data_IF_164427005378
#
_entry.id   IF_164427005378
#
_cell.length_a   1.000
_cell.length_b   1.000
_cell.length_c   1.000
_cell.angle_alpha   90.00
_cell.angle_beta   90.00
_cell.angle_gamma   90.00
#
_symmetry.space_group_name_H-M   'P 1'
#
loop_
_entity.id
_entity.type
_entity.pdbx_description
1 polymer ?
#
# COMPACT_ATOMS: atom_id res chain seq x y z
N UNK A 1 22.27 10.11 0.65
CA UNK A 1 21.84 9.66 1.91
C UNK A 1 20.50 9.65 1.79
N UNK A 2 19.77 8.41 1.57
CA UNK A 2 18.55 8.75 1.12
C UNK A 2 17.87 8.24 3.11
N UNK A 3 17.20 8.75 3.66
CA UNK A 3 16.67 8.64 4.98
C UNK A 3 15.68 7.36 4.40
N UNK A 4 16.22 6.45 5.25
CA UNK A 4 15.31 4.89 5.52
C UNK A 4 14.10 5.25 5.66
N UNK A 5 13.43 4.55 4.46
CA UNK A 5 12.01 4.50 5.23
C UNK A 5 11.89 3.20 6.32
N UNK A 6 11.62 3.67 7.65
CA UNK A 6 11.43 2.37 8.60
C UNK A 6 10.14 1.02 8.39
N UNK A 7 10.83 0.55 7.62
CA UNK A 7 9.68 -0.61 7.18
C UNK A 7 9.22 -1.28 8.48
N UNK A 8 8.32 -1.27 9.02
CA UNK A 8 7.84 -1.75 9.74
C UNK A 8 7.72 -3.44 9.59
N UNK A 9 9.00 -3.74 10.51
CA UNK A 9 9.26 -5.12 10.66
C UNK A 9 8.18 -5.83 10.80
N UNK A 10 7.42 -7.09 10.76
CA UNK A 10 6.02 -7.91 10.65
C UNK A 10 6.23 -8.64 12.00
N UNK A 11 7.23 -8.20 13.01
CA UNK A 11 7.60 -8.68 13.79
C UNK A 11 6.26 -8.10 15.18
N UNK A 12 5.02 -8.06 14.90
CA UNK A 12 4.36 -7.36 15.74
C UNK A 12 2.97 -7.32 15.48
N UNK A 13 2.72 -8.57 14.37
CA UNK A 13 1.36 -9.03 14.59
C UNK A 13 0.33 -9.62 15.41
N UNK A 14 0.39 -8.64 16.33
CA UNK A 14 0.15 -8.95 17.80
C UNK A 14 -0.83 -8.55 18.54
N UNK A 15 -0.72 -7.10 18.30
CA UNK A 15 -1.26 -5.96 19.19
C UNK A 15 -2.53 -5.89 18.59
N UNK A 16 -3.44 -6.11 18.83
CA UNK A 16 -5.21 -5.87 18.19
C UNK A 16 -4.79 -4.10 18.73
N UNK A 17 -4.71 -3.23 18.01
CA UNK A 17 -4.93 -2.13 17.91
C UNK A 17 -6.50 -2.04 18.28
N UNK A 18 -6.80 -2.36 19.20
CA UNK A 18 -8.36 -1.52 19.57
C UNK A 18 -7.98 -0.29 19.67
N UNK A 19 -9.28 -0.02 18.74
CA UNK A 19 -10.04 1.35 18.30
C UNK A 19 -11.10 1.41 19.45
N UNK A 20 -10.32 1.66 20.58
CA UNK A 20 -10.85 2.23 22.02
C UNK A 20 -11.44 3.66 21.38
N UNK A 21 -13.17 3.62 21.04
CA UNK A 21 -13.25 4.38 20.15
C UNK A 21 -14.41 5.12 21.73
N UNK A 22 -13.19 6.49 21.87
CA UNK A 22 -13.11 6.91 23.40
C UNK A 22 -14.56 7.88 22.92
N UNK A 23 -15.98 7.29 24.24
CA UNK A 23 -16.75 7.98 24.16
C UNK A 23 -16.74 9.11 24.77
N UNK A 24 -17.18 9.83 23.78
CA UNK A 24 -17.26 11.30 24.12
C UNK A 24 -17.71 11.77 25.90
N UNK A 25 -16.95 12.85 26.42
CA UNK A 25 -17.20 13.04 27.69
C UNK A 25 -18.81 14.17 27.70
N UNK A 26 -20.03 13.73 28.15
CA UNK A 26 -21.11 14.65 28.62
C UNK A 26 -20.99 15.73 28.99
N UNK A 27 -20.31 16.97 27.85
CA UNK A 27 -20.77 18.03 28.37
C UNK A 27 -21.55 19.07 28.35
N UNK A 28 -22.56 19.78 28.89
CA UNK A 28 -23.16 20.57 28.60
C UNK A 28 -23.53 21.43 28.60
N UNK A 29 -24.03 21.64 27.01
CA UNK A 29 -24.33 22.77 26.21
C UNK A 29 -25.43 23.74 26.69
N UNK A 30 -25.65 24.99 27.69
CA UNK A 30 -26.59 25.99 27.70
C UNK A 30 -26.78 26.51 26.73
N UNK A 31 -27.96 26.78 26.19
CA UNK A 31 -29.01 27.15 25.04
C UNK A 31 -28.26 28.49 24.35
N UNK A 32 -28.07 28.02 22.87
CA UNK A 32 -28.13 29.95 22.27
C UNK A 32 -29.14 29.24 21.26
N UNK A 33 -29.43 30.76 20.60
CA UNK A 33 -30.83 30.70 20.13
C UNK A 33 -30.32 29.96 18.35
N UNK A 34 -32.04 29.58 18.30
CA UNK A 34 -31.55 28.76 16.71
C UNK A 34 -31.86 30.11 15.92
N UNK A 35 -30.82 30.38 15.50
CA UNK A 35 -30.85 30.88 13.60
C UNK A 35 -31.24 30.24 12.40
N UNK A 36 -31.89 30.43 11.99
CA UNK A 36 -32.26 29.27 10.62
C UNK A 36 -30.82 29.26 9.91
N UNK A 37 -30.21 28.48 9.54
CA UNK A 37 -29.07 28.04 8.66
C UNK A 37 -29.33 28.46 7.49
N UNK A 38 -28.63 28.97 6.24
CA UNK A 38 -29.83 28.69 5.01
C UNK A 38 -29.07 26.88 4.81
N UNK A 39 -29.86 26.69 3.66
CA UNK A 39 -29.60 25.35 3.21
C UNK A 39 -28.08 24.71 3.03
N UNK A 40 -27.27 24.29 3.50
CA UNK A 40 -25.73 24.12 3.03
C UNK A 40 -26.16 22.44 1.56
N UNK A 41 -25.87 23.46 0.63
CA UNK A 41 -26.03 22.49 -0.33
C UNK A 41 -24.56 21.18 -0.10
N UNK A 42 -25.43 20.20 0.03
CA UNK A 42 -24.78 18.87 0.22
C UNK A 42 -23.32 18.83 -0.70
N UNK A 43 -22.47 19.13 -0.81
CA UNK A 43 -21.37 19.20 -1.27
C UNK A 43 -20.91 17.28 -1.75
N UNK A 44 -21.28 16.89 -3.22
CA UNK A 44 -20.74 15.89 -3.36
C UNK A 44 -20.15 15.17 -3.36
N UNK A 45 -19.64 14.20 -2.24
CA UNK A 45 -18.44 13.43 -1.35
C UNK A 45 -18.19 12.72 -2.66
N UNK A 46 -17.39 13.22 -3.02
CA UNK A 46 -16.61 12.52 -4.59
C UNK A 46 -15.88 11.34 -3.95
N UNK A 47 -15.57 11.09 -3.52
CA UNK A 47 -15.19 9.58 -2.16
C UNK A 47 -15.80 8.62 -2.35
N UNK A 48 -17.03 9.41 -1.40
CA UNK A 48 -18.05 7.95 -1.32
C UNK A 48 -18.56 7.29 -2.35
N UNK A 49 -18.84 8.12 -3.34
CA UNK A 49 -19.52 7.74 -4.94
C UNK A 49 -18.70 6.75 -5.70
N UNK A 50 -17.30 7.13 -5.30
CA UNK A 50 -15.98 6.22 -5.89
C UNK A 50 -16.09 5.12 -5.23
N UNK A 51 -16.11 5.04 -3.76
CA UNK A 51 -15.92 4.06 -3.00
C UNK A 51 -16.78 2.50 -3.36
N UNK A 52 -18.44 3.18 -3.27
CA UNK A 52 -19.39 2.36 -3.31
C UNK A 52 -19.22 1.87 -4.91
N UNK A 53 -18.89 2.81 -5.93
CA UNK A 53 -18.88 2.52 -7.54
C UNK A 53 -17.67 1.18 -7.29
N UNK A 54 -16.70 1.58 -6.74
CA UNK A 54 -15.25 0.21 -6.74
C UNK A 54 -16.13 -1.17 -5.79
N UNK A 55 -16.93 -1.00 -5.27
CA UNK A 55 -17.17 -2.09 -3.99
C UNK A 55 -18.33 -2.87 -4.53
N UNK A 56 -19.26 -2.13 -5.53
CA UNK A 56 -20.75 -2.53 -5.94
C UNK A 56 -20.37 -4.34 -7.18
N UNK A 57 -18.91 -4.51 -7.49
CA UNK A 57 -18.57 -5.52 -8.12
C UNK A 57 -18.58 -6.79 -7.10
N UNK A 58 -17.81 -6.77 -5.97
CA UNK A 58 -17.71 -7.91 -4.69
C UNK A 58 -19.09 -7.40 -3.62
N UNK A 59 -19.29 -6.45 -3.91
CA UNK A 59 -20.29 -6.65 -2.59
C UNK A 59 -20.95 -8.16 -2.33
N UNK A 60 -21.34 -8.59 -3.07
CA UNK A 60 -21.77 -10.42 -2.92
C UNK A 60 -20.69 -11.14 -1.92
N UNK A 61 -18.95 -10.98 -2.02
CA UNK A 61 -18.40 -11.95 -1.95
C UNK A 61 -17.97 -11.81 -0.62
N UNK A 62 -18.25 -10.58 -0.09
CA UNK A 62 -17.97 -10.15 1.14
C UNK A 62 -18.67 -10.22 2.30
N UNK A 63 -18.50 -11.06 3.10
CA UNK A 63 -19.01 -11.98 4.29
C UNK A 63 -19.46 -11.17 5.91
N UNK A 64 -17.79 -10.34 6.13
CA UNK A 64 -18.11 -10.21 7.13
C UNK A 64 -19.06 -8.90 7.68
N UNK A 65 -18.46 -7.81 6.71
CA UNK A 65 -19.19 -6.36 7.23
C UNK A 65 -20.21 -6.20 6.12
N UNK A 66 -21.51 -5.94 6.38
CA UNK A 66 -22.24 -4.78 5.36
C UNK A 66 -22.07 -4.38 4.86
N UNK A 67 -22.58 -3.96 3.39
CA UNK A 67 -22.00 -3.11 2.39
C UNK A 67 -21.35 -1.79 2.95
N UNK A 68 -22.71 -0.73 3.61
CA UNK A 68 -22.62 0.64 3.95
C UNK A 68 -21.02 0.84 5.23
N UNK A 69 -20.78 -0.74 5.79
CA UNK A 69 -19.48 -0.44 6.87
C UNK A 69 -18.57 -0.53 6.00
N UNK A 70 -18.61 -1.67 5.38
CA UNK A 70 -17.36 -1.47 4.20
C UNK A 70 -16.92 -0.61 3.48
N UNK A 71 -17.99 0.29 2.96
CA UNK A 71 -17.61 1.13 2.01
C UNK A 71 -17.15 2.77 3.59
N UNK A 72 -18.27 3.10 4.33
CA UNK A 72 -17.31 3.39 5.55
C UNK A 72 -15.93 3.41 5.95
N UNK A 73 -15.85 1.74 6.02
CA UNK A 73 -14.59 1.57 6.67
C UNK A 73 -13.32 2.39 5.45
N UNK A 74 -13.56 1.88 4.32
CA UNK A 74 -12.38 2.29 3.33
C UNK A 74 -12.53 3.52 2.88
N UNK A 75 -13.31 4.80 3.03
CA UNK A 75 -13.28 5.79 2.59
C UNK A 75 -12.70 6.87 4.12
N UNK A 76 -12.57 5.67 5.36
CA UNK A 76 -11.96 6.26 6.20
C UNK A 76 -10.35 5.84 6.38
N UNK A 77 -10.37 5.18 5.73
CA UNK A 77 -8.59 4.97 5.30
C UNK A 77 -8.14 6.02 4.30
N UNK A 78 -8.35 6.50 3.06
CA UNK A 78 -8.39 7.21 2.39
C UNK A 78 -8.40 8.41 2.97
N UNK A 79 -9.86 9.20 3.97
CA UNK A 79 -9.17 10.30 4.86
C UNK A 79 -8.12 10.34 5.80
N UNK A 80 -7.87 9.23 6.14
CA UNK A 80 -6.74 9.09 7.12
C UNK A 80 -5.52 9.02 6.98
N UNK A 81 -5.25 8.52 5.79
CA UNK A 81 -4.20 8.98 4.63
C UNK A 81 -3.78 10.55 4.46
N UNK A 82 -4.99 11.60 4.06
CA UNK A 82 -4.23 12.68 3.92
C UNK A 82 -3.52 13.20 4.98
N UNK A 83 -3.81 12.80 6.49
CA UNK A 83 -3.64 14.10 7.61
C UNK A 83 -2.63 14.05 8.20
N UNK A 84 -1.64 13.37 7.46
CA UNK A 84 -0.13 13.10 8.17
C UNK A 84 0.72 13.30 6.68
N UNK A 85 0.10 14.12 5.51
CA UNK A 85 0.89 14.64 4.59
C UNK A 85 1.81 15.71 4.97
N UNK A 86 2.58 15.94 4.66
CA UNK A 86 3.53 17.33 4.46
C UNK A 86 3.02 18.47 3.26
N UNK A 87 1.81 18.97 3.03
CA UNK A 87 2.11 19.51 1.38
C UNK A 87 2.38 20.66 1.12
N UNK A 88 3.65 21.00 2.35
CA UNK A 88 4.69 22.60 1.96
C UNK A 88 5.70 21.37 1.35
N UNK A 89 6.27 20.36 2.16
CA UNK A 89 7.70 20.26 2.19
C UNK A 89 8.28 19.28 0.96
N UNK A 90 6.98 18.82 -0.03
CA UNK A 90 7.45 17.73 -0.71
C UNK A 90 6.65 18.29 -2.19
N UNK A 91 7.03 17.92 -3.37
CA UNK A 91 6.33 18.09 -4.52
C UNK A 91 5.22 16.97 -4.55
N UNK A 92 3.95 17.62 -5.36
CA UNK A 92 2.63 16.64 -5.51
C UNK A 92 2.88 15.42 -6.01
N UNK A 93 3.40 15.02 -7.02
CA UNK A 93 3.81 13.64 -7.23
C UNK A 93 4.62 12.65 -5.95
N UNK A 94 5.46 12.93 -5.28
CA UNK A 94 5.88 12.30 -4.22
C UNK A 94 4.57 12.16 -3.17
N UNK A 95 3.75 13.66 -2.73
CA UNK A 95 2.59 13.17 -2.15
C UNK A 95 1.53 12.59 -2.41
N UNK A 96 1.62 12.33 -3.69
CA UNK A 96 0.40 10.87 -4.27
C UNK A 96 1.08 9.14 -3.73
N UNK A 97 2.47 9.49 -3.79
CA UNK A 97 3.31 8.18 -4.06
C UNK A 97 3.13 7.72 -2.26
N UNK A 98 3.16 8.73 -1.19
CA UNK A 98 3.03 8.54 -0.20
C UNK A 98 1.87 8.00 0.62
N UNK A 99 0.77 8.76 -0.29
CA UNK A 99 -0.34 8.57 0.04
C UNK A 99 -1.00 7.63 0.14
N UNK A 100 -1.34 6.88 -1.09
CA UNK A 100 -0.88 5.96 -1.93
C UNK A 100 -0.40 4.84 -1.00
N UNK A 101 0.55 4.20 -0.34
CA UNK A 101 1.35 3.52 0.23
C UNK A 101 0.37 3.67 1.69
N UNK A 102 0.35 4.68 2.23
CA UNK A 102 -0.31 5.02 3.19
C UNK A 102 -1.72 4.44 3.59
N UNK A 103 -2.50 4.50 1.93
CA UNK A 103 -4.19 3.83 2.23
C UNK A 103 -3.88 2.24 1.86
N UNK A 104 -2.96 1.91 1.09
CA UNK A 104 -2.99 0.33 0.84
C UNK A 104 -2.50 -0.80 2.19
N UNK A 105 -1.27 0.23 3.12
CA UNK A 105 -0.96 -0.11 3.90
C UNK A 105 -2.45 -0.20 4.74
N UNK A 106 -2.87 0.59 5.50
CA UNK A 106 -4.18 0.33 6.16
C UNK A 106 -5.47 -0.81 5.23
N UNK A 107 -5.47 -0.58 4.17
CA UNK A 107 -6.26 -1.60 3.84
C UNK A 107 -5.92 -3.28 4.14
N UNK A 108 -4.62 -3.36 2.94
CA UNK A 108 -3.90 -5.06 3.76
C UNK A 108 -4.18 -5.41 4.74
N UNK A 109 -3.70 -4.04 6.18
CA UNK A 109 -3.98 -4.43 7.06
C UNK A 109 -4.89 -5.44 7.64
N UNK A 110 -6.41 -4.17 6.97
CA UNK A 110 -7.45 -4.45 7.84
C UNK A 110 -8.09 -5.74 7.11
N UNK A 111 -7.75 -5.99 5.82
CA UNK A 111 -8.61 -6.75 5.10
C UNK A 111 -7.88 -7.89 4.43
N UNK A 112 -6.31 -7.92 4.77
CA UNK A 112 -5.88 -9.15 4.19
C UNK A 112 -6.37 -10.35 3.92
N UNK A 113 -7.37 -10.84 4.68
CA UNK A 113 -8.21 -12.32 4.91
C UNK A 113 -9.58 -12.10 3.71
N UNK A 114 -9.37 -11.42 3.17
CA UNK A 114 -10.65 -11.26 2.00
C UNK A 114 -10.45 -11.27 0.91
N UNK A 115 -10.93 -12.78 0.59
CA UNK A 115 -10.23 -13.65 -0.66
C UNK A 115 -10.65 -12.33 -2.11
N UNK A 116 -11.65 -11.49 -1.79
CA UNK A 116 -11.71 -10.51 -2.96
C UNK A 116 -11.62 -9.75 -3.18
N UNK A 117 -9.92 -9.29 -2.08
CA UNK A 117 -9.24 -7.78 -2.34
C UNK A 117 -8.49 -7.88 -3.49
N UNK A 118 -8.06 -8.84 -4.06
CA UNK A 118 -7.73 -8.83 -4.63
C UNK A 118 -8.31 -8.47 -6.31
N UNK A 119 -9.73 -8.50 -6.31
CA UNK A 119 -10.58 -8.50 -7.41
C UNK A 119 -11.04 -6.79 -7.17
N UNK A 120 -10.97 -6.11 -6.36
CA UNK A 120 -11.50 -5.02 -6.54
C UNK A 120 -10.47 -4.03 -6.63
N UNK A 121 -10.97 -3.09 -8.06
CA UNK A 121 -9.99 -2.08 -8.52
C UNK A 121 -10.62 -0.51 -7.64
N UNK A 122 -9.65 0.41 -7.06
CA UNK A 122 -8.96 1.08 -6.46
C UNK A 122 -8.90 2.61 -6.81
N UNK A 123 -8.34 2.41 -8.32
CA UNK A 123 -8.01 3.21 -8.77
C UNK A 123 -8.73 4.96 -9.05
N UNK A 124 -10.08 4.23 -9.30
CA UNK A 124 -10.93 5.65 -9.31
C UNK A 124 -11.22 6.07 -7.94
N UNK A 125 -10.98 5.24 -6.89
CA UNK A 125 -11.24 5.94 -5.66
C UNK A 125 -9.73 6.87 -5.10
N UNK A 126 -8.51 6.62 -5.55
CA UNK A 126 -7.80 7.58 -5.56
C UNK A 126 -7.59 8.66 -6.84
N UNK A 127 -8.34 8.73 -7.50
CA UNK A 127 -8.28 10.04 -8.49
C UNK A 127 -9.48 10.75 -7.92
N UNK A 128 -10.76 10.38 -7.09
CA UNK A 128 -11.59 10.73 -6.47
C UNK A 128 -10.57 11.53 -4.79
N UNK A 129 -10.39 11.20 -4.29
CA UNK A 129 -9.84 11.42 -2.93
C UNK A 129 -9.00 12.19 -3.22
N UNK A 130 -7.78 12.13 -3.91
CA UNK A 130 -6.66 13.03 -4.38
C UNK A 130 -7.47 14.74 -4.44
N UNK A 131 -7.93 14.33 -5.62
CA UNK A 131 -8.58 15.65 -6.10
C UNK A 131 -9.87 16.57 -5.05
N UNK A 132 -10.57 15.30 -3.93
CA UNK A 132 -11.12 15.57 -3.06
C UNK A 132 -10.25 16.45 -1.89
N UNK A 133 -9.39 15.52 -1.48
CA UNK A 133 -8.57 15.70 0.27
C UNK A 133 -7.01 16.78 0.00
N UNK A 134 -6.92 16.76 -1.46
CA UNK A 134 -5.62 17.44 -1.31
C UNK A 134 -5.52 19.32 -1.54
N UNK A 135 -4.69 20.03 -0.68
CA UNK A 135 -5.36 21.39 -1.54
C UNK A 135 -5.04 21.87 -2.67
N UNK A 136 -6.35 22.54 -2.88
CA UNK A 136 -6.23 22.90 -4.57
C UNK A 136 -5.12 23.70 -5.20
N UNK A 137 -4.38 24.28 -4.25
CA UNK A 137 -2.90 25.09 -4.74
C UNK A 137 -1.45 23.77 -5.06
N UNK A 138 -2.12 23.04 -4.53
CA UNK A 138 -0.96 21.66 -4.40
C UNK A 138 -1.26 21.20 -6.08
N UNK A 139 -2.41 20.79 -6.74
CA UNK A 139 -2.55 20.64 -7.93
C UNK A 139 -2.56 21.84 -8.89
N UNK A 140 -3.25 22.70 -8.61
CA UNK A 140 -3.93 23.84 -9.31
C UNK A 140 -2.44 24.09 -10.76
N UNK A 141 -1.47 23.73 -11.12
CA UNK A 141 -0.57 23.38 -12.13
C UNK A 141 -0.24 22.06 -12.78
N UNK A 142 -0.87 21.57 -12.07
CA UNK A 142 -0.66 20.03 -12.71
C UNK A 142 -1.67 19.70 -13.91
N UNK A 143 -0.79 19.15 -15.01
CA UNK A 143 -1.39 18.58 -16.14
C UNK A 143 -2.43 17.37 -16.12
N UNK A 144 -3.75 16.95 -16.31
CA UNK A 144 -4.23 15.98 -16.35
C UNK A 144 -3.70 14.79 -16.63
N UNK A 145 -2.87 14.33 -17.35
CA UNK A 145 -2.32 13.19 -17.92
C UNK A 145 -1.26 13.18 -17.22
N UNK A 146 -0.90 13.86 -16.86
CA UNK A 146 0.71 13.91 -15.53
C UNK A 146 0.22 13.19 -14.43
N UNK A 147 -0.77 14.23 -13.71
CA UNK A 147 -1.49 13.68 -12.90
C UNK A 147 -2.24 12.20 -12.63
N UNK A 148 -3.10 11.72 -13.87
CA UNK A 148 -3.84 10.42 -13.92
C UNK A 148 -2.52 9.69 -13.89
N UNK A 149 -1.61 9.91 -15.34
CA UNK A 149 -0.22 9.00 -14.99
C UNK A 149 0.39 8.68 -13.45
N UNK A 150 0.66 9.78 -12.37
CA UNK A 150 1.33 9.42 -11.61
C UNK A 150 0.54 8.73 -10.65
N UNK A 151 -0.99 8.91 -10.76
CA UNK A 151 -1.85 8.07 -9.75
C UNK A 151 -1.93 6.57 -10.40
N UNK A 152 -2.06 6.31 -11.74
CA UNK A 152 -1.88 4.73 -11.59
C UNK A 152 -0.49 4.48 -11.43
N UNK A 153 0.56 5.11 -11.62
CA UNK A 153 1.80 4.57 -11.42
C UNK A 153 1.98 4.13 -9.81
N UNK A 154 1.44 5.15 -9.17
CA UNK A 154 1.92 4.85 -7.82
C UNK A 154 0.85 3.94 -7.18
N UNK A 155 -0.68 3.73 -8.10
CA UNK A 155 -1.61 3.21 -7.52
C UNK A 155 -1.07 1.25 -7.62
N UNK A 156 -0.45 1.30 -8.70
CA UNK A 156 -0.23 -0.29 -8.90
C UNK A 156 1.29 -0.80 -8.53
N UNK A 157 1.90 0.51 -8.56
CA UNK A 157 3.19 -0.02 -7.31
C UNK A 157 3.17 -0.30 -5.59
N UNK A 158 2.31 0.25 -5.01
CA UNK A 158 1.83 0.23 -3.31
C UNK A 158 0.92 -1.01 -4.08
N UNK A 159 -0.27 -1.23 -4.52
CA UNK A 159 -1.00 -2.73 -4.46
C UNK A 159 -0.37 -3.82 -4.46
N UNK A 160 0.83 -3.78 -5.82
CA UNK A 160 1.89 -5.20 -5.87
C UNK A 160 2.81 -5.15 -4.97
N UNK A 161 3.30 -3.88 -4.33
CA UNK A 161 4.18 -4.00 -3.09
C UNK A 161 3.65 -4.78 -2.16
N UNK A 162 2.05 -4.52 -1.55
CA UNK A 162 1.38 -5.11 -0.54
C UNK A 162 0.91 -6.77 -0.96
N UNK A 163 0.62 -6.92 -1.66
CA UNK A 163 0.60 -8.17 -2.48
C UNK A 163 1.62 -9.43 -2.30
N UNK A 164 2.69 -8.88 -2.54
CA UNK A 164 3.79 -9.65 -2.63
C UNK A 164 4.57 -9.79 -1.32
N UNK A 165 4.46 -8.91 -0.42
CA UNK A 165 4.44 -9.16 0.81
C UNK A 165 4.79 -10.57 1.70
N UNK A 166 3.43 -11.02 2.00
CA UNK A 166 2.48 -12.04 2.33
C UNK A 166 3.50 -13.46 1.59
N UNK A 167 3.35 -13.25 0.50
CA UNK A 167 3.55 -14.54 -0.62
C UNK A 167 5.54 -14.82 -0.18
N UNK A 168 5.86 -13.63 -0.10
CA UNK A 168 7.49 -13.97 0.32
C UNK A 168 7.60 -14.09 1.52
N UNK A 169 7.15 -13.94 2.35
CA UNK A 169 7.12 -14.17 3.88
C UNK A 169 6.68 -15.49 4.10
N UNK A 170 5.19 -16.20 3.47
CA UNK A 170 5.40 -17.98 3.59
C UNK A 170 6.28 -18.77 2.75
N UNK A 171 6.92 -18.37 1.71
CA UNK A 171 7.85 -18.98 0.70
C UNK A 171 9.06 -19.11 1.58
N UNK A 172 9.63 -18.09 2.42
CA UNK A 172 10.71 -18.22 3.30
C UNK A 172 10.38 -18.80 4.45
N UNK A 173 9.34 -18.35 5.53
CA UNK A 173 9.02 -19.28 6.50
C UNK A 173 8.90 -21.04 6.38
N UNK A 174 8.50 -21.38 4.95
CA UNK A 174 8.76 -22.95 4.44
C UNK A 174 10.00 -23.11 3.99
N UNK A 175 10.52 -22.40 3.91
CA UNK A 175 12.01 -23.01 2.92
C UNK A 175 13.21 -22.66 4.19
N UNK A 176 13.28 -21.77 4.92
CA UNK A 176 14.34 -21.35 5.78
C UNK A 176 14.15 -21.70 7.29
N UNK A 177 15.06 -22.02 8.15
CA UNK A 177 14.36 -22.70 9.83
C UNK A 177 14.26 -21.15 10.58
N UNK A 178 15.61 -20.47 10.05
CA UNK A 178 16.26 -19.24 11.31
C UNK A 178 15.04 -18.12 11.24
N UNK A 179 14.97 -17.44 11.90
CA UNK A 179 14.27 -15.96 11.80
C UNK A 179 15.28 -14.70 11.30
N UNK A 180 16.30 -14.98 11.74
CA UNK A 180 17.58 -13.85 11.50
C UNK A 180 17.87 -14.01 10.25
N UNK A 181 17.97 -15.22 9.26
CA UNK A 181 18.18 -15.58 7.85
C UNK A 181 16.98 -15.18 7.00
N UNK A 182 15.56 -15.52 7.79
CA UNK A 182 14.63 -15.14 6.86
C UNK A 182 13.98 -13.83 6.71
N UNK A 183 14.40 -12.78 7.55
CA UNK A 183 14.55 -11.25 7.74
C UNK A 183 15.69 -10.83 6.92
N UNK A 184 17.03 -11.38 6.59
CA UNK A 184 17.67 -10.88 5.84
C UNK A 184 17.16 -11.34 4.36
N UNK A 185 17.17 -12.85 4.37
CA UNK A 185 16.24 -12.55 3.26
C UNK A 185 15.10 -12.45 2.36
N UNK A 186 14.39 -12.01 3.25
CA UNK A 186 13.31 -10.89 3.08
C UNK A 186 13.69 -9.54 2.68
N UNK A 187 14.47 -8.79 3.41
CA UNK A 187 15.12 -7.64 3.14
C UNK A 187 16.00 -7.72 1.89
N UNK A 188 16.84 -8.28 1.24
CA UNK A 188 17.73 -8.05 0.58
C UNK A 188 16.81 -8.73 -0.97
N UNK A 189 15.78 -9.47 -1.20
CA UNK A 189 14.70 -9.80 -2.12
C UNK A 189 13.74 -8.75 -2.33
N UNK A 190 13.34 -8.63 -0.98
CA UNK A 190 12.18 -7.30 -1.30
C UNK A 190 12.76 -6.03 -1.55
N UNK A 191 13.94 -5.60 -1.61
CA UNK A 191 14.75 -4.25 -1.61
C UNK A 191 15.07 -4.76 -3.37
N UNK A 192 15.74 -5.87 -3.62
CA UNK A 192 16.22 -5.95 -5.02
C UNK A 192 14.76 -6.38 -6.19
N UNK A 193 13.60 -6.48 -5.67
CA UNK A 193 12.51 -6.44 -6.53
C UNK A 193 12.10 -4.96 -7.02
N UNK A 194 12.11 -4.28 -5.75
CA UNK A 194 12.12 -2.74 -5.84
C UNK A 194 12.97 -2.00 -7.24
N UNK A 195 14.44 -2.73 -6.98
CA UNK A 195 15.05 -2.11 -7.90
C UNK A 195 15.10 -2.73 -9.02
N UNK A 196 14.63 -3.86 -9.83
CA UNK A 196 14.39 -4.73 -10.64
C UNK A 196 13.56 -3.92 -11.41
N UNK A 197 12.21 -3.13 -10.81
CA UNK A 197 11.18 -2.80 -11.14
C UNK A 197 10.91 -1.30 -11.85
N UNK A 198 12.24 -0.76 -11.10
CA UNK A 198 13.01 0.87 -11.75
C UNK A 198 13.84 0.69 -12.15
N UNK A 199 14.58 -0.37 -12.61
CA UNK A 199 15.64 -0.81 -13.82
C UNK A 199 15.49 -0.60 -15.29
N UNK A 200 13.67 -0.83 -15.02
CA UNK A 200 13.16 -0.77 -16.42
C UNK A 200 13.84 -1.51 -17.83
N UNK A 201 12.86 -1.87 -18.59
CA UNK A 201 13.41 -2.87 -19.88
C UNK A 201 13.83 -1.71 -20.91
N UNK A 202 14.37 -1.47 -21.31
CA UNK A 202 14.98 -0.60 -22.39
C UNK A 202 15.56 -1.61 -23.86
N UNK A 203 15.91 -2.93 -23.14
CA UNK A 203 17.24 -3.56 -24.49
C UNK A 203 15.84 -4.15 -25.66
N UNK A 204 14.53 -3.91 -25.28
CA UNK A 204 13.26 -4.72 -26.59
C UNK A 204 13.20 -5.85 -26.38
N UNK A 205 13.76 -6.70 -25.26
CA UNK A 205 13.60 -7.90 -24.98
C UNK A 205 12.21 -8.35 -24.35
N UNK A 206 12.03 -9.78 -23.96
CA UNK A 206 10.59 -10.08 -23.02
C UNK A 206 11.12 -8.98 -21.29
N UNK A 207 10.13 -8.55 -21.48
CA UNK A 207 10.22 -7.35 -20.36
C UNK A 207 10.18 -8.27 -18.76
N UNK A 208 9.27 -9.78 -18.69
CA UNK A 208 9.30 -10.23 -17.36
C UNK A 208 10.70 -11.23 -17.04
N UNK A 209 11.26 -11.75 -18.53
CA UNK A 209 12.21 -12.25 -18.37
C UNK A 209 13.98 -11.61 -17.89
N UNK A 210 13.36 -9.96 -18.59
CA UNK A 210 14.33 -9.03 -17.84
C UNK A 210 14.23 -8.58 -16.16
N UNK A 211 12.84 -8.50 -16.27
CA UNK A 211 12.70 -8.15 -14.48
C UNK A 211 13.23 -9.44 -13.65
N UNK A 212 12.95 -10.36 -14.17
CA UNK A 212 13.19 -11.58 -13.36
C UNK A 212 14.53 -11.61 -12.85
N UNK A 213 15.06 -12.06 -14.25
CA UNK A 213 16.53 -11.79 -14.27
C UNK A 213 17.41 -10.64 -13.28
N UNK A 214 17.17 -9.61 -13.52
CA UNK A 214 17.32 -8.18 -12.73
C UNK A 214 17.07 -8.65 -11.44
N UNK A 215 16.00 -9.02 -10.92
CA UNK A 215 15.60 -9.18 -9.75
C UNK A 215 16.09 -10.49 -8.87
N UNK A 216 16.32 -11.63 -9.28
CA UNK A 216 17.30 -12.42 -9.11
C UNK A 216 19.10 -12.25 -8.85
N UNK A 217 19.79 -11.17 -9.74
CA UNK A 217 21.10 -10.68 -10.07
C UNK A 217 20.87 -9.70 -8.64
N UNK A 218 19.85 -8.79 -8.64
CA UNK A 218 20.28 -7.66 -7.57
C UNK A 218 19.81 -8.62 -5.82
N UNK A 219 18.92 -9.52 -5.86
CA UNK A 219 18.75 -10.23 -4.45
C UNK A 219 19.97 -11.10 -4.29
N UNK A 220 20.94 -11.77 -5.09
CA UNK A 220 21.95 -12.31 -4.99
C UNK A 220 23.11 -11.57 -4.42
N UNK A 221 22.78 -10.23 -4.92
CA UNK A 221 23.98 -8.95 -5.12
C UNK A 221 23.88 -8.93 -3.61
N UNK A 222 22.56 -7.74 -2.93
CA UNK A 222 22.39 -7.55 -1.46
C UNK A 222 22.75 -8.45 -0.96
N UNK A 223 22.40 -10.04 -1.11
CA UNK A 223 22.78 -10.98 0.18
C UNK A 223 24.42 -11.04 0.36
N UNK A 224 24.97 -10.91 -0.71
CA UNK A 224 26.20 -11.18 -0.76
C UNK A 224 27.36 -9.71 0.44
N UNK A 225 26.51 -8.97 -0.39
CA UNK A 225 26.91 -7.65 0.59
C UNK A 225 26.64 -7.52 1.96
N UNK A 226 25.90 -7.75 2.71
CA UNK A 226 25.09 -8.45 3.81
C UNK A 226 25.96 -9.63 4.35
N UNK A 227 26.27 -10.87 3.85
CA UNK A 227 26.23 -12.03 4.33
C UNK A 227 27.94 -11.91 4.45
N UNK A 228 28.80 -11.36 3.44
CA UNK A 228 30.03 -11.58 2.97
C UNK A 228 30.68 -13.17 2.00
N UNK A 229 31.10 -13.68 2.74
CA UNK A 229 31.65 -15.29 2.28
C UNK A 229 30.95 -16.06 2.82
N UNK A 230 29.70 -15.92 3.70
CA UNK A 230 28.89 -16.75 4.18
C UNK A 230 27.29 -17.24 3.52
N UNK A 231 26.88 -16.51 2.52
CA UNK A 231 26.40 -16.63 1.66
C UNK A 231 25.97 -18.00 1.36
N UNK A 232 26.81 -19.11 0.92
CA UNK A 232 26.07 -20.66 0.48
C UNK A 232 25.70 -21.09 2.12
N UNK A 233 26.43 -20.43 3.20
CA UNK A 233 25.52 -21.36 4.58
C UNK A 233 24.61 -20.31 4.56
N UNK A 234 23.85 -19.35 4.29
CA UNK A 234 22.96 -18.69 4.82
C UNK A 234 21.77 -19.00 3.94
N UNK A 235 22.12 -18.97 2.81
CA UNK A 235 20.86 -19.48 1.51
C UNK A 235 21.60 -20.62 0.15
N UNK A 236 21.59 -21.69 0.57
CA UNK A 236 22.28 -22.65 -0.20
C UNK A 236 21.80 -22.71 -1.76
N UNK A 237 22.49 -22.77 -2.79
CA UNK A 237 21.85 -22.32 -4.17
C UNK A 237 20.37 -23.31 -4.22
N UNK A 238 20.52 -24.46 -3.94
CA UNK A 238 19.11 -25.34 -4.53
C UNK A 238 18.01 -25.13 -3.61
N UNK A 239 18.37 -24.29 -2.29
CA UNK A 239 17.28 -23.49 -1.11
C UNK A 239 16.59 -22.43 -2.21
N UNK A 240 17.61 -21.62 -2.84
CA UNK A 240 17.49 -20.08 -3.50
C UNK A 240 16.60 -20.27 -4.49
N UNK A 241 17.21 -21.51 -4.99
CA UNK A 241 15.96 -21.88 -6.16
C UNK A 241 14.50 -22.46 -6.15
N UNK A 242 14.43 -23.29 -5.06
CA UNK A 242 13.31 -23.34 -4.61
C UNK A 242 12.41 -22.23 -4.75
N UNK A 243 12.95 -20.97 -3.38
CA UNK A 243 12.44 -19.96 -2.87
C UNK A 243 11.96 -19.05 -4.14
N UNK A 244 12.59 -18.95 -5.60
CA UNK A 244 12.19 -18.02 -6.01
C UNK A 244 11.87 -18.66 -6.96
N UNK A 245 11.76 -20.21 -7.21
CA UNK A 245 10.80 -20.87 -8.16
C UNK A 245 9.17 -20.82 -7.11
N UNK A 246 9.19 -21.22 -6.14
CA UNK A 246 7.69 -20.27 -5.56
C UNK A 246 7.30 -18.92 -5.30
N UNK A 247 8.30 -18.58 -5.52
CA UNK A 247 7.57 -16.84 -5.84
C UNK A 247 6.86 -16.73 -7.24
N UNK A 248 7.53 -17.32 -8.03
CA UNK A 248 7.25 -17.03 -9.72
C UNK A 248 6.29 -17.70 -9.80
N UNK A 249 5.75 -19.02 -9.65
CA UNK A 249 3.92 -19.51 -9.37
C UNK A 249 3.13 -19.08 -8.91
#
# INVERSE_FOLDING_TARGET
MIKGCSFISPQGFGHEMSWQQKGGGKGGAKGGGWTPRAPVEEEEDLVWNAVSEALAPIASLETEWDTPKLEKRIKQYFRNASKNLEFHAKPWNLLIEEYTDTVFASIFQALHDRSWLNQVDFLMVFDAAIKELFPKHVLAHVPAPSFERCVLQAHDRAFEEQRFAPMLWEVLFTKLPDKSTKNRVYNAVEAARKEAAISGTSNGGNPVEEFTSAWLGFSIQKLRAECGAMLESVLPPHVAAEIFHGLIQ
#
